data_IF_531369514410
#
_entry.id   IF_531369514410
#
_cell.length_a   1.000
_cell.length_b   1.000
_cell.length_c   1.000
_cell.angle_alpha   90.00
_cell.angle_beta   90.00
_cell.angle_gamma   90.00
#
_symmetry.space_group_name_H-M   'P 1'
#
loop_
_entity.id
_entity.type
_entity.pdbx_description
1 polymer ?
#
# COMPACT_ATOMS: atom_id res chain seq x y z
N UNK A 1 20.98 11.93 -42.85
CA UNK A 1 21.51 10.98 -43.64
C UNK A 1 22.57 9.61 -42.89
N UNK A 2 22.10 8.55 -42.70
CA UNK A 2 22.73 7.10 -42.33
C UNK A 2 22.24 6.46 -41.91
N UNK A 3 21.79 5.25 -42.97
CA UNK A 3 20.31 4.05 -42.51
C UNK A 3 21.69 3.30 -41.96
N UNK A 4 20.23 2.26 -41.41
CA UNK A 4 20.56 0.71 -41.40
C UNK A 4 20.97 0.07 -39.88
N UNK A 5 20.83 -1.03 -39.57
CA UNK A 5 20.05 -2.17 -39.76
C UNK A 5 19.66 -3.15 -39.11
N UNK A 6 18.15 -4.04 -39.37
CA UNK A 6 18.30 -4.83 -38.10
C UNK A 6 18.78 -5.88 -38.09
N UNK A 7 18.75 -6.83 -37.12
CA UNK A 7 18.88 -8.44 -36.57
C UNK A 7 17.78 -8.96 -36.60
N UNK A 8 16.82 -9.44 -36.85
CA UNK A 8 16.65 -10.75 -36.40
C UNK A 8 17.29 -12.03 -36.08
N UNK A 9 17.49 -13.03 -34.58
CA UNK A 9 17.67 -13.77 -34.81
C UNK A 9 16.65 -14.46 -34.03
N UNK A 10 15.49 -15.57 -34.76
CA UNK A 10 15.20 -17.14 -34.59
C UNK A 10 15.93 -17.49 -33.69
N UNK A 11 15.38 -18.30 -32.77
CA UNK A 11 15.92 -19.40 -32.43
C UNK A 11 14.50 -20.39 -31.53
N UNK A 12 13.95 -21.29 -32.52
CA UNK A 12 13.38 -22.36 -32.06
C UNK A 12 14.01 -23.61 -31.44
N UNK A 13 13.89 -24.62 -30.56
CA UNK A 13 13.85 -25.57 -30.02
C UNK A 13 13.43 -26.40 -29.59
N UNK A 14 12.21 -26.79 -29.19
CA UNK A 14 12.35 -28.26 -29.45
C UNK A 14 11.89 -28.91 -27.98
N UNK A 15 10.79 -29.71 -28.17
CA UNK A 15 10.31 -30.52 -27.25
C UNK A 15 11.25 -31.99 -26.97
N UNK A 16 11.37 -32.19 -25.58
CA UNK A 16 11.21 -33.69 -24.91
C UNK A 16 9.95 -34.23 -24.24
N UNK A 17 9.69 -35.47 -24.81
CA UNK A 17 9.14 -36.18 -23.77
C UNK A 17 9.53 -37.42 -22.91
N UNK A 18 9.76 -38.03 -22.11
CA UNK A 18 9.61 -39.19 -21.94
C UNK A 18 9.10 -39.54 -20.64
N UNK A 19 8.21 -40.62 -21.05
CA UNK A 19 7.15 -41.61 -19.90
C UNK A 19 7.90 -42.56 -19.50
N UNK A 20 7.89 -43.26 -18.25
CA UNK A 20 7.89 -44.41 -17.81
C UNK A 20 8.05 -44.39 -16.50
N UNK A 21 7.57 -45.12 -15.37
CA UNK A 21 6.50 -46.48 -15.41
C UNK A 21 6.96 -46.98 -13.80
N UNK A 22 5.96 -47.60 -13.94
CA UNK A 22 5.79 -49.54 -12.85
C UNK A 22 6.05 -49.04 -11.26
N UNK A 23 4.91 -49.25 -10.46
CA UNK A 23 4.83 -50.36 -10.18
C UNK A 23 4.45 -50.59 -9.00
N UNK A 24 3.96 -50.78 -7.98
CA UNK A 24 3.19 -51.35 -7.32
C UNK A 24 4.52 -52.14 -6.28
N UNK A 25 3.63 -52.31 -4.99
CA UNK A 25 2.98 -53.26 -3.62
C UNK A 25 3.08 -52.70 -2.47
N UNK A 26 1.35 -53.13 -2.10
CA UNK A 26 0.93 -53.45 -1.14
C UNK A 26 1.43 -54.20 -0.19
N UNK A 27 1.21 -53.75 1.32
CA UNK A 27 1.22 -54.79 2.51
C UNK A 27 0.86 -54.43 3.94
N UNK A 28 -0.43 -54.56 4.11
CA UNK A 28 -1.87 -54.50 5.26
C UNK A 28 -0.75 -55.31 6.36
N UNK A 29 -1.10 -54.53 7.55
CA UNK A 29 -1.27 -55.15 8.61
C UNK A 29 -1.98 -54.25 9.67
N UNK A 30 -2.72 -55.24 10.21
CA UNK A 30 -4.26 -54.67 11.22
C UNK A 30 -3.39 -55.05 12.78
N UNK A 31 -4.21 -54.24 13.81
CA UNK A 31 -4.36 -54.20 14.70
C UNK A 31 -5.14 -52.82 15.44
N UNK A 32 -6.09 -53.45 15.52
CA UNK A 32 -7.26 -52.73 16.58
C UNK A 32 -7.11 -52.73 18.45
N UNK A 33 -7.55 -52.14 18.83
CA UNK A 33 -8.62 -51.54 20.18
C UNK A 33 -8.01 -51.11 20.91
N UNK A 34 -8.92 -49.85 21.53
CA UNK A 34 -9.46 -49.60 22.59
C UNK A 34 -9.81 -48.18 23.00
N UNK A 35 -10.93 -48.06 22.63
CA UNK A 35 -11.94 -47.30 23.43
C UNK A 35 -11.39 -46.38 24.98
N UNK A 36 -11.76 -44.82 24.60
CA UNK A 36 -11.89 -44.83 26.38
C UNK A 36 -13.24 -42.97 25.54
N UNK A 37 -14.36 -42.88 25.74
CA UNK A 37 -15.25 -41.83 25.97
C UNK A 37 -14.74 -41.16 26.98
N UNK A 38 -14.64 -39.81 26.54
CA UNK A 38 -15.23 -38.73 27.23
C UNK A 38 -15.88 -37.16 26.79
N UNK A 39 -17.31 -37.36 27.05
CA UNK A 39 -18.06 -35.79 26.68
C UNK A 39 -17.60 -34.86 26.70
N UNK A 40 -17.79 -33.50 26.27
CA UNK A 40 -18.45 -32.14 26.85
C UNK A 40 -17.51 -31.28 26.18
N UNK A 41 -17.83 -30.27 25.15
CA UNK A 41 -18.93 -29.56 25.22
C UNK A 41 -18.40 -28.53 24.27
N UNK A 42 -19.22 -28.25 23.66
CA UNK A 42 -20.21 -27.71 22.25
C UNK A 42 -19.83 -26.26 23.08
N UNK A 43 -19.43 -25.50 22.70
CA UNK A 43 -19.22 -23.72 22.33
C UNK A 43 -19.49 -23.10 20.93
N UNK A 44 -20.77 -23.47 20.21
CA UNK A 44 -20.95 -22.84 19.22
C UNK A 44 -20.85 -21.41 19.54
N UNK A 45 -19.68 -20.55 19.13
CA UNK A 45 -19.86 -19.07 18.90
C UNK A 45 -20.35 -18.98 17.87
N UNK A 46 -21.51 -18.64 18.03
CA UNK A 46 -22.48 -17.72 17.13
C UNK A 46 -21.45 -16.53 16.36
N UNK A 47 -21.17 -16.16 15.82
CA UNK A 47 -20.65 -15.08 15.46
C UNK A 47 -21.85 -14.33 15.36
N UNK A 48 -22.82 -13.73 15.72
CA UNK A 48 -23.93 -12.97 15.18
C UNK A 48 -23.52 -11.98 14.13
N UNK A 49 -23.60 -12.39 12.48
CA UNK A 49 -23.39 -11.72 11.61
C UNK A 49 -24.00 -10.42 11.82
N UNK A 50 -23.96 -9.75 12.18
CA UNK A 50 -24.38 -7.99 12.76
C UNK A 50 -24.64 -7.58 10.86
N UNK A 51 -25.57 -7.91 10.39
CA UNK A 51 -25.83 -7.36 9.10
C UNK A 51 -26.52 -5.74 9.35
N UNK A 52 -25.36 -5.45 9.92
CA UNK A 52 -26.05 -3.47 9.98
C UNK A 52 -26.43 -3.43 8.10
N UNK A 53 -27.40 -2.93 7.46
CA UNK A 53 -28.27 -2.50 6.63
C UNK A 53 -27.04 -0.98 6.60
N UNK A 54 -25.90 -1.81 5.94
CA UNK A 54 -24.91 -0.47 5.50
C UNK A 54 -25.90 -0.11 4.46
N UNK A 55 -25.90 1.28 3.90
CA UNK A 55 -26.20 2.02 2.82
C UNK A 55 -25.26 1.55 1.84
N UNK A 56 -25.23 1.02 0.87
CA UNK A 56 -24.44 0.76 -0.29
C UNK A 56 -23.20 1.81 -0.57
N UNK A 57 -22.12 1.74 0.07
CA UNK A 57 -21.07 2.71 -0.20
C UNK A 57 -20.96 2.97 -2.08
N UNK A 58 -20.85 4.22 -2.10
CA UNK A 58 -20.70 4.52 -3.82
C UNK A 58 -19.29 4.82 -3.72
N UNK A 59 -18.33 3.80 -4.72
CA UNK A 59 -17.35 3.75 -4.89
C UNK A 59 -16.80 4.29 -6.28
N UNK A 60 -15.42 4.80 -6.85
CA UNK A 60 -15.27 5.38 -7.97
C UNK A 60 -15.13 3.63 -9.10
N UNK A 61 -15.05 2.59 -8.58
CA UNK A 61 -14.90 1.70 -8.97
C UNK A 61 -15.65 0.45 -8.25
N UNK A 62 -17.07 0.27 -8.72
CA UNK A 62 -17.65 -0.67 -8.21
C UNK A 62 -17.03 -2.12 -7.15
N UNK A 63 -17.31 -2.09 -6.04
CA UNK A 63 -16.92 -3.50 -5.14
C UNK A 63 -15.42 -3.16 -4.75
N UNK A 64 -15.03 -2.21 -5.21
CA UNK A 64 -13.55 -1.55 -4.52
C UNK A 64 -13.80 -0.55 -3.96
N UNK A 65 -12.63 -0.15 -2.83
CA UNK A 65 -11.96 1.03 -2.45
C UNK A 65 -11.22 1.23 -2.92
N UNK A 66 -10.67 2.29 -3.72
CA UNK A 66 -9.56 2.91 -4.29
C UNK A 66 -9.23 3.68 -3.20
N UNK A 67 -7.78 3.73 -3.06
CA UNK A 67 -7.17 4.15 -2.47
C UNK A 67 -6.23 4.50 -3.60
N UNK A 68 -5.66 5.96 -3.49
CA UNK A 68 -4.62 6.82 -4.14
C UNK A 68 -2.96 6.82 -2.76
N UNK A 69 -2.18 6.54 -3.18
CA UNK A 69 -0.84 6.60 -2.41
C UNK A 69 0.39 7.25 -3.06
N UNK A 70 1.76 7.37 -1.92
CA UNK A 70 2.55 7.08 -2.73
C UNK A 70 3.58 6.15 -1.87
N UNK A 71 4.11 5.07 -2.85
CA UNK A 71 4.05 3.87 -2.08
C UNK A 71 6.04 3.74 -1.82
N UNK A 72 6.35 5.05 -1.08
CA UNK A 72 8.07 5.27 -1.28
C UNK A 72 8.42 6.06 0.37
N UNK A 73 7.66 6.00 0.89
CA UNK A 73 7.34 6.77 2.66
C UNK A 73 7.33 5.27 4.01
N UNK A 74 8.49 4.83 3.74
CA UNK A 74 8.31 3.86 4.86
C UNK A 74 8.06 4.22 6.48
N UNK A 75 7.10 3.83 7.33
CA UNK A 75 7.03 2.78 7.65
C UNK A 75 4.95 2.77 7.25
N UNK A 76 4.92 3.65 6.76
CA UNK A 76 3.79 4.34 6.04
C UNK A 76 2.76 3.76 4.74
N UNK A 77 3.29 3.71 4.00
CA UNK A 77 3.27 2.91 2.46
C UNK A 77 4.59 2.92 1.96
N UNK A 78 4.85 1.55 1.50
CA UNK A 78 6.16 1.39 0.24
C UNK A 78 5.51 0.00 -0.22
N UNK A 79 6.73 0.08 -1.10
CA UNK A 79 6.54 -1.13 -2.67
C UNK A 79 7.29 -2.50 -1.97
N UNK A 80 7.12 -3.58 -2.22
CA UNK A 80 8.08 -4.59 -1.99
C UNK A 80 8.74 -4.99 -2.76
N UNK A 81 9.71 -5.94 -2.97
CA UNK A 81 10.92 -6.57 -3.82
C UNK A 81 9.88 -7.28 -4.81
N UNK A 82 8.42 -7.51 -4.41
CA UNK A 82 7.96 -8.40 -5.21
C UNK A 82 6.73 -7.94 -6.32
N UNK A 83 7.07 -6.59 -5.46
CA UNK A 83 5.79 -5.28 -6.18
C UNK A 83 4.37 -5.17 -5.75
N UNK A 84 4.09 -6.19 -4.28
CA UNK A 84 3.12 -5.80 -3.80
C UNK A 84 3.63 -4.41 -2.72
N UNK A 85 1.87 -3.97 -2.34
CA UNK A 85 2.19 -2.86 -0.97
C UNK A 85 2.06 -3.44 0.30
N UNK A 86 2.47 -2.60 1.07
CA UNK A 86 2.91 -2.88 2.47
C UNK A 86 2.74 -1.69 3.38
N UNK A 87 2.57 -1.50 4.64
CA UNK A 87 3.19 -0.68 5.64
C UNK A 87 1.37 0.22 6.34
N UNK A 88 1.64 1.00 7.49
CA UNK A 88 0.63 0.99 8.33
C UNK A 88 -0.86 1.51 7.17
N UNK A 89 -0.52 2.57 6.12
CA UNK A 89 -1.93 2.90 5.34
C UNK A 89 -2.44 2.04 4.71
N UNK A 90 -1.67 0.90 4.13
CA UNK A 90 -2.05 -0.28 3.03
C UNK A 90 -2.93 -0.78 4.46
N UNK A 91 -2.64 -1.51 5.47
CA UNK A 91 -3.17 -2.03 6.21
C UNK A 91 -4.44 -1.57 6.74
N UNK A 92 -4.42 -0.23 7.12
CA UNK A 92 -5.64 0.47 7.67
C UNK A 92 -6.38 0.47 6.64
N UNK A 93 -6.40 1.28 5.23
CA UNK A 93 -7.21 1.19 3.86
C UNK A 93 -7.64 -0.52 3.54
N UNK A 94 -7.19 -2.09 3.97
CA UNK A 94 -7.66 -2.66 3.62
C UNK A 94 -8.34 -3.56 4.96
N UNK A 95 -8.62 -2.96 6.21
CA UNK A 95 -9.26 -2.71 7.34
C UNK A 95 -10.62 -2.32 7.06
N UNK A 96 -10.44 -0.95 6.54
CA UNK A 96 -11.49 -0.10 6.03
C UNK A 96 -12.45 -1.33 4.92
N UNK A 97 -12.06 -1.30 4.13
CA UNK A 97 -12.15 -1.86 2.55
C UNK A 97 -12.62 -3.22 3.18
N UNK A 98 -12.44 -4.53 3.87
CA UNK A 98 -13.23 -5.22 4.13
C UNK A 98 -14.47 -4.96 5.45
N UNK A 99 -14.41 -4.08 5.89
CA UNK A 99 -15.43 -3.65 6.68
C UNK A 99 -16.76 -2.65 6.20
N UNK A 100 -16.23 -2.41 5.00
CA UNK A 100 -17.43 -2.11 3.83
C UNK A 100 -17.76 -3.18 2.97
N UNK A 101 -17.31 -4.40 3.42
CA UNK A 101 -17.15 -5.43 1.83
C UNK A 101 -16.68 -5.19 0.56
N UNK A 102 -16.05 -4.23 0.47
CA UNK A 102 -15.32 -4.33 -0.75
C UNK A 102 -13.23 -4.84 -0.63
N UNK A 103 -13.09 -4.95 -1.85
CA UNK A 103 -11.81 -5.10 -2.08
C UNK A 103 -10.65 -3.77 -1.88
N UNK A 104 -9.82 -4.10 -1.48
CA UNK A 104 -8.65 -2.60 -1.66
C UNK A 104 -8.06 -3.06 -2.99
N UNK A 105 -7.90 -1.42 -3.57
CA UNK A 105 -7.05 -1.28 -5.12
C UNK A 105 -6.44 -0.08 -4.57
N UNK A 106 -5.07 -0.61 -4.68
CA UNK A 106 -3.82 0.44 -4.30
C UNK A 106 -3.36 1.23 -5.72
N UNK A 107 -3.60 2.32 -5.70
CA UNK A 107 -2.88 3.03 -7.15
C UNK A 107 -1.97 3.80 -6.88
N UNK A 108 -0.69 3.78 -6.66
CA UNK A 108 0.51 3.97 -6.67
C UNK A 108 0.79 4.95 -7.40
N UNK A 109 0.74 6.86 -6.70
CA UNK A 109 1.60 7.58 -8.02
C UNK A 109 2.27 8.70 -7.13
N UNK A 110 3.08 9.56 -7.92
CA UNK A 110 3.87 11.02 -7.30
C UNK A 110 2.84 11.54 -6.18
N UNK A 111 3.33 11.84 -4.84
CA UNK A 111 2.40 12.80 -3.78
C UNK A 111 1.49 13.24 -4.11
N UNK A 112 1.87 14.19 -4.74
CA UNK A 112 0.97 15.60 -5.15
C UNK A 112 0.17 15.00 -6.26
N UNK A 113 -0.04 13.98 -6.97
CA UNK A 113 -0.93 13.28 -7.69
C UNK A 113 -1.66 12.63 -7.00
N UNK A 114 -1.54 11.86 -5.90
CA UNK A 114 -2.13 10.82 -5.07
C UNK A 114 -2.86 12.07 -4.13
N UNK A 115 -2.93 13.22 -4.19
CA UNK A 115 -3.32 14.05 -3.48
C UNK A 115 -5.01 14.73 -4.24
N UNK A 116 -4.40 14.87 -5.40
CA UNK A 116 -5.46 15.23 -6.72
C UNK A 116 -5.94 14.27 -7.45
N UNK A 117 -6.01 13.19 -7.28
CA UNK A 117 -6.75 12.02 -7.03
C UNK A 117 -7.92 12.07 -6.84
N UNK A 118 -7.91 12.30 -5.16
CA UNK A 118 -8.99 12.24 -4.60
C UNK A 118 -9.68 13.40 -4.50
N UNK A 119 -9.23 14.63 -4.43
CA UNK A 119 -10.07 15.88 -4.66
C UNK A 119 -10.75 15.90 -6.09
N UNK A 120 -9.99 15.08 -6.88
CA UNK A 120 -10.62 15.10 -8.08
C UNK A 120 -11.84 14.05 -8.23
N UNK A 121 -12.44 13.16 -7.66
CA UNK A 121 -13.14 11.89 -7.26
C UNK A 121 -12.38 10.58 -8.31
N UNK A 122 -11.39 10.77 -8.15
CA UNK A 122 -10.59 9.43 -8.96
C UNK A 122 -10.00 8.43 -8.53
N UNK A 123 -9.80 8.79 -7.09
CA UNK A 123 -9.95 7.69 -6.14
C UNK A 123 -11.00 7.73 -4.87
N UNK A 124 -11.10 7.12 -4.01
CA UNK A 124 -12.22 7.02 -2.81
C UNK A 124 -11.41 7.58 -1.72
N UNK A 125 -10.68 7.37 -1.63
CA UNK A 125 -9.21 8.24 -0.37
C UNK A 125 -8.13 8.01 -0.72
N UNK A 126 -7.28 8.78 0.03
CA UNK A 126 -6.15 9.06 -0.29
C UNK A 126 -4.95 8.57 1.04
N UNK A 127 -4.72 7.81 0.85
CA UNK A 127 -3.62 7.29 2.26
C UNK A 127 -1.93 7.25 1.69
N UNK A 128 -1.46 8.45 2.53
CA UNK A 128 -0.07 8.49 2.07
C UNK A 128 0.50 9.83 3.21
N UNK A 129 0.50 9.19 3.86
CA UNK A 129 0.83 9.76 5.42
C UNK A 129 1.00 11.76 5.71
N UNK A 130 -0.67 11.54 5.38
CA UNK A 130 -0.96 12.77 4.86
C UNK A 130 -1.50 13.73 5.64
N UNK A 131 -0.54 14.88 6.38
CA UNK A 131 -1.18 15.79 7.03
C UNK A 131 -1.73 16.75 7.17
N UNK A 132 -2.88 16.71 7.69
CA UNK A 132 -3.95 17.91 8.03
C UNK A 132 -3.21 19.39 8.03
N UNK A 133 -3.99 19.79 7.15
CA UNK A 133 -3.57 21.75 7.06
C UNK A 133 -5.16 22.00 6.58
N UNK A 134 -5.38 23.56 7.32
CA UNK A 134 -6.43 24.51 6.71
C UNK A 134 -6.45 24.48 5.03
N UNK A 135 -5.62 24.69 4.41
CA UNK A 135 -5.75 24.44 2.94
C UNK A 135 -5.85 23.29 2.23
N UNK A 136 -5.50 22.14 2.64
CA UNK A 136 -6.03 20.85 2.08
C UNK A 136 -7.46 20.37 3.00
N UNK A 137 -7.97 20.80 4.08
CA UNK A 137 -9.28 20.89 4.73
C UNK A 137 -9.96 21.73 3.79
N UNK A 138 -9.70 22.48 2.90
CA UNK A 138 -11.01 23.50 2.14
C UNK A 138 -11.23 22.33 0.77
N UNK A 139 -10.41 21.64 0.48
CA UNK A 139 -10.78 20.82 -0.74
C UNK A 139 -10.87 19.22 -0.87
N UNK A 140 -11.03 18.51 0.56
CA UNK A 140 -10.78 17.36 1.10
C UNK A 140 -11.30 17.06 2.55
N UNK A 141 -12.23 16.13 3.10
CA UNK A 141 -12.39 15.77 4.35
C UNK A 141 -11.04 14.54 4.75
N UNK A 142 -10.79 14.71 5.93
CA UNK A 142 -9.90 14.06 6.96
C UNK A 142 -11.10 13.49 7.45
N UNK A 143 -10.01 12.31 8.44
CA UNK A 143 -10.13 11.40 9.47
C UNK A 143 -10.11 11.57 10.64
N UNK A 144 -10.12 11.21 12.03
CA UNK A 144 -9.17 11.27 13.12
C UNK A 144 -7.87 10.78 12.56
N UNK A 145 -6.55 12.12 13.13
CA UNK A 145 -5.38 11.70 13.37
C UNK A 145 -5.07 10.29 13.79
N UNK A 146 -4.33 9.46 13.57
CA UNK A 146 -3.81 8.24 13.95
C UNK A 146 -2.25 8.23 13.74
N UNK A 147 -1.67 9.00 13.24
CA UNK A 147 -0.20 9.20 13.48
C UNK A 147 0.63 10.60 13.50
N UNK A 148 1.43 10.79 14.22
CA UNK A 148 1.85 12.18 14.92
C UNK A 148 3.19 12.27 13.75
N UNK A 149 3.61 13.07 13.18
CA UNK A 149 4.64 13.22 12.78
C UNK A 149 5.13 14.84 12.95
N UNK A 150 6.85 14.71 13.16
CA UNK A 150 7.31 16.03 13.20
C UNK A 150 8.35 15.61 11.48
N UNK A 151 8.42 17.26 11.11
CA UNK A 151 9.22 17.54 10.38
C UNK A 151 10.27 17.69 10.51
N UNK A 152 11.37 17.13 9.76
CA UNK A 152 13.08 17.17 10.40
C UNK A 152 13.96 17.42 9.05
N UNK A 153 15.18 18.26 9.47
CA UNK A 153 16.22 18.17 8.27
C UNK A 153 17.23 17.07 8.00
N UNK A 154 17.50 16.79 7.06
CA UNK A 154 18.40 15.70 7.07
C UNK A 154 19.39 16.16 6.63
N UNK A 155 21.04 16.36 6.99
CA UNK A 155 22.19 16.32 6.93
C UNK A 155 23.21 15.80 7.19
N UNK A 156 24.09 15.73 6.29
CA UNK A 156 25.31 15.69 6.32
C UNK A 156 26.00 15.78 8.09
N UNK A 157 26.73 14.62 8.30
CA UNK A 157 27.47 14.54 10.06
C UNK A 157 28.23 15.42 10.26
N UNK A 158 28.61 15.80 9.26
CA UNK A 158 29.56 17.31 9.48
C UNK A 158 29.22 18.50 8.93
N UNK A 159 27.76 18.34 8.83
CA UNK A 159 27.21 20.07 8.67
C UNK A 159 27.42 21.05 9.75
N UNK A 160 27.27 22.23 9.13
CA UNK A 160 27.44 23.47 10.60
C UNK A 160 25.64 23.63 10.49
N UNK A 161 24.93 22.87 9.26
CA UNK A 161 23.32 22.95 9.67
C UNK A 161 22.95 22.57 11.22
N UNK A 162 22.35 23.44 12.07
CA UNK A 162 22.35 22.91 13.31
C UNK A 162 20.32 23.46 13.55
N UNK A 163 20.25 24.35 12.76
CA UNK A 163 18.44 24.66 12.96
C UNK A 163 17.95 24.99 11.62
N UNK A 164 16.52 25.40 11.19
CA UNK A 164 15.88 25.85 10.29
C UNK A 164 16.78 26.96 9.34
N UNK A 165 17.45 27.87 10.56
CA UNK A 165 17.27 29.45 10.49
C UNK A 165 18.58 29.38 9.57
N UNK A 166 19.39 28.43 9.81
CA UNK A 166 21.39 28.14 8.98
C UNK A 166 20.59 27.57 7.64
N UNK A 167 19.42 27.36 7.05
CA UNK A 167 19.23 27.39 5.65
C UNK A 167 19.16 28.26 4.63
N UNK A 168 19.07 29.66 5.12
CA UNK A 168 19.05 30.82 4.20
C UNK A 168 20.38 30.85 3.29
N UNK A 169 20.01 30.64 1.85
CA UNK A 169 20.99 30.67 1.18
C UNK A 169 21.46 29.18 0.71
N UNK A 170 20.99 28.02 1.24
CA UNK A 170 21.29 26.96 0.98
C UNK A 170 20.36 26.16 -0.41
N UNK A 171 20.73 25.14 -1.18
CA UNK A 171 19.81 24.47 -1.45
C UNK A 171 19.17 22.97 -0.80
N UNK A 172 18.15 23.09 -1.01
CA UNK A 172 16.90 22.54 -0.09
C UNK A 172 16.30 21.38 -1.11
N UNK A 173 16.67 20.03 -0.63
CA UNK A 173 15.82 19.29 -1.77
C UNK A 173 14.52 18.92 -0.74
N UNK A 174 13.47 18.80 -1.39
CA UNK A 174 11.80 18.12 -0.60
C UNK A 174 11.19 17.94 -1.98
N UNK A 175 10.10 17.07 -1.33
CA UNK A 175 9.68 16.48 -2.18
C UNK A 175 8.21 17.30 -1.98
N UNK A 176 7.25 17.70 -3.83
CA UNK A 176 6.63 18.55 -4.09
C UNK A 176 5.47 18.40 -3.58
N UNK A 177 4.76 19.22 -2.84
CA UNK A 177 3.52 18.98 -2.30
C UNK A 177 3.25 19.03 -1.01
N UNK A 178 4.46 18.27 -0.47
CA UNK A 178 4.76 17.79 1.49
C UNK A 178 4.75 18.83 2.01
N UNK A 179 4.10 19.03 3.50
CA UNK A 179 4.57 19.90 4.37
C UNK A 179 6.23 20.59 4.24
N UNK A 180 7.04 19.08 4.15
CA UNK A 180 8.17 20.09 3.98
C UNK A 180 8.77 20.54 2.57
N UNK A 181 8.15 20.76 1.65
CA UNK A 181 8.05 21.71 0.35
C UNK A 181 7.71 22.89 1.12
N UNK A 182 6.38 22.86 1.39
CA UNK A 182 5.76 24.40 2.00
C UNK A 182 6.44 25.02 2.81
N UNK A 183 6.95 24.24 3.95
CA UNK A 183 7.66 25.24 4.57
C UNK A 183 8.91 25.61 4.39
N UNK A 184 9.22 24.84 3.25
CA UNK A 184 10.51 25.59 2.63
C UNK A 184 10.26 26.51 1.48
N UNK A 185 9.35 26.29 0.44
CA UNK A 185 8.66 27.92 0.21
C UNK A 185 7.93 29.13 0.57
N UNK A 186 7.50 28.52 1.88
CA UNK A 186 7.10 30.22 2.61
C UNK A 186 8.26 30.53 3.50
N UNK A 187 8.94 30.08 4.04
CA UNK A 187 10.38 30.44 4.77
C UNK A 187 11.16 31.06 3.50
N UNK A 188 11.98 30.14 2.62
CA UNK A 188 12.82 30.53 1.88
C UNK A 188 12.74 30.84 0.43
N UNK A 189 11.39 30.96 0.16
CA UNK A 189 11.11 31.03 -1.35
C UNK A 189 11.08 30.11 -2.19
N UNK A 190 10.89 29.74 -3.58
CA UNK A 190 10.90 29.01 -4.80
C UNK A 190 11.92 28.73 -5.63
N UNK A 191 13.31 29.81 -5.40
CA UNK A 191 14.10 30.23 -6.52
C UNK A 191 15.15 29.23 -5.76
#
# INVERSE_FOLDING_TARGET
>A
MKKLTALMLSSAMMLSLAACGGSASTETVSSEAASSEAASSEAVSTEEAASADAAAVTTVNAGKLTMSTNAAFPPYEMTTDTGDFEGIDIEVAGAIAKKLGLELQVDDMDFDAALLAAQNGKSDIVMAGVTVTDERQKVMDFSDTYAEGIQSIIVPEDSDIASADDLTGKAIGTQRGTTGYIYCTDDFGED
#
